data_IF_651471398798
#
_entry.id   IF_651471398798
#
_cell.length_a   1.000
_cell.length_b   1.000
_cell.length_c   1.000
_cell.angle_alpha   90.00
_cell.angle_beta   90.00
_cell.angle_gamma   90.00
#
_symmetry.space_group_name_H-M   'P 1'
#
loop_
_entity.id
_entity.type
_entity.pdbx_description
1 polymer ?
#
# COMPACT_ATOMS: atom_id res chain seq x y z
N UNK A 1 -32.92 -25.75 -38.23
CA UNK A 1 -31.86 -25.61 -37.71
C UNK A 1 -30.78 -26.15 -38.13
N UNK A 2 -29.67 -25.29 -38.27
CA UNK A 2 -28.01 -25.08 -38.76
C UNK A 2 -26.98 -25.49 -37.71
N UNK A 3 -26.57 -26.32 -37.39
CA UNK A 3 -25.66 -26.76 -36.22
C UNK A 3 -24.51 -25.95 -37.04
N UNK A 4 -24.45 -25.20 -35.89
CA UNK A 4 -22.80 -24.48 -36.02
C UNK A 4 -21.72 -25.27 -36.55
N UNK A 5 -21.07 -24.44 -37.30
CA UNK A 5 -19.87 -25.12 -37.49
C UNK A 5 -18.66 -25.08 -36.92
N UNK A 6 -18.14 -26.55 -36.34
CA UNK A 6 -17.34 -26.87 -35.35
C UNK A 6 -15.93 -26.29 -35.62
N UNK A 7 -15.79 -25.66 -34.41
CA UNK A 7 -14.58 -24.72 -34.49
C UNK A 7 -13.16 -25.48 -34.14
N UNK A 8 -12.81 -25.17 -35.59
CA UNK A 8 -11.18 -25.75 -35.95
C UNK A 8 -10.19 -25.88 -34.86
N UNK A 9 -9.86 -26.80 -34.33
CA UNK A 9 -8.54 -27.22 -33.45
C UNK A 9 -7.22 -26.27 -34.13
N UNK A 10 -6.75 -26.23 -34.94
CA UNK A 10 -6.01 -25.36 -36.04
C UNK A 10 -6.39 -24.02 -35.93
N UNK A 11 -7.41 -23.53 -35.91
CA UNK A 11 -7.85 -22.27 -35.91
C UNK A 11 -7.62 -21.74 -34.35
N UNK A 12 -8.15 -22.16 -33.59
CA UNK A 12 -8.16 -22.28 -32.03
C UNK A 12 -6.49 -21.94 -31.42
N UNK A 13 -5.52 -23.13 -32.06
CA UNK A 13 -4.00 -23.35 -31.94
C UNK A 13 -3.57 -21.94 -32.33
N UNK A 14 -4.15 -21.07 -33.59
CA UNK A 14 -3.76 -19.79 -34.15
C UNK A 14 -4.02 -18.71 -33.38
N UNK A 15 -4.89 -19.23 -32.91
CA UNK A 15 -5.65 -17.31 -32.30
C UNK A 15 -4.79 -17.63 -30.99
N UNK A 16 -4.70 -18.72 -30.39
CA UNK A 16 -3.72 -19.12 -28.97
C UNK A 16 -2.41 -18.24 -28.84
N UNK A 17 -1.79 -18.52 -30.26
CA UNK A 17 -0.37 -17.97 -30.28
C UNK A 17 -0.21 -17.07 -30.97
N UNK A 18 -1.16 -16.54 -31.64
CA UNK A 18 -1.18 -14.84 -32.07
C UNK A 18 -1.75 -14.08 -30.56
N UNK A 19 -2.45 -14.26 -29.56
CA UNK A 19 -2.66 -14.13 -28.69
C UNK A 19 -1.07 -13.84 -27.43
N UNK A 20 -0.63 -14.84 -27.44
CA UNK A 20 0.96 -15.05 -26.82
C UNK A 20 1.73 -14.33 -27.53
N UNK A 21 1.69 -14.35 -29.03
CA UNK A 21 3.10 -13.01 -29.18
C UNK A 21 2.54 -11.67 -29.59
N UNK A 22 1.22 -11.38 -29.10
CA UNK A 22 0.44 -9.92 -28.98
C UNK A 22 0.92 -9.95 -27.46
N UNK A 23 0.93 -10.52 -26.77
CA UNK A 23 1.56 -10.11 -24.97
C UNK A 23 2.76 -10.49 -25.19
N UNK A 24 3.66 -10.86 -25.87
CA UNK A 24 5.01 -10.64 -25.69
C UNK A 24 5.37 -9.58 -26.00
N UNK A 25 5.18 -8.82 -27.18
CA UNK A 25 5.04 -7.83 -28.04
C UNK A 25 4.76 -6.57 -27.22
N UNK A 26 3.73 -6.81 -26.60
CA UNK A 26 3.72 -5.74 -25.45
C UNK A 26 4.31 -5.43 -24.42
N UNK A 27 4.51 -6.97 -23.63
CA UNK A 27 5.60 -6.84 -22.70
C UNK A 27 7.50 -6.43 -23.43
N UNK A 28 8.09 -6.93 -24.74
CA UNK A 28 8.71 -6.25 -24.84
C UNK A 28 8.78 -4.95 -24.98
N UNK A 29 7.77 -4.03 -25.39
CA UNK A 29 7.56 -2.66 -25.80
C UNK A 29 7.34 -2.30 -24.16
N UNK A 30 7.29 -2.79 -23.20
CA UNK A 30 7.08 -2.34 -22.16
C UNK A 30 8.39 -2.16 -21.80
N UNK A 31 9.10 -3.02 -21.70
CA UNK A 31 10.34 -3.64 -21.33
C UNK A 31 11.23 -2.33 -22.26
N UNK A 32 11.15 -2.12 -23.17
CA UNK A 32 12.19 -1.00 -24.07
C UNK A 32 11.73 0.54 -23.44
N UNK A 33 10.49 0.56 -23.29
CA UNK A 33 9.80 1.98 -22.70
C UNK A 33 10.40 1.70 -21.46
N UNK A 34 10.57 1.09 -20.13
CA UNK A 34 10.95 0.88 -18.86
C UNK A 34 12.69 1.11 -18.98
N UNK A 35 13.39 0.79 -20.18
CA UNK A 35 14.84 1.18 -20.19
C UNK A 35 15.27 2.26 -20.28
N UNK A 36 14.44 2.41 -21.29
CA UNK A 36 14.06 3.85 -22.13
C UNK A 36 14.19 5.13 -20.91
N UNK A 37 13.17 4.80 -20.05
CA UNK A 37 13.30 5.86 -18.71
C UNK A 37 13.77 5.71 -17.50
N UNK A 38 14.22 4.80 -17.63
CA UNK A 38 15.27 4.50 -16.34
C UNK A 38 16.77 5.04 -17.00
N UNK A 39 16.91 4.84 -18.25
CA UNK A 39 18.23 5.58 -18.70
C UNK A 39 18.06 6.86 -18.96
N UNK A 40 17.49 7.46 -19.30
CA UNK A 40 16.93 8.85 -19.48
C UNK A 40 16.88 9.83 -18.42
N UNK A 41 16.34 9.13 -17.11
CA UNK A 41 16.66 9.48 -15.18
C UNK A 41 18.07 9.28 -15.16
N UNK A 42 18.72 8.38 -15.67
CA UNK A 42 20.22 7.94 -15.01
C UNK A 42 21.18 8.82 -16.10
N UNK A 43 20.35 9.52 -17.34
CA UNK A 43 21.51 10.80 -18.16
C UNK A 43 21.05 12.07 -17.27
N UNK A 44 20.07 12.25 -16.87
CA UNK A 44 20.09 13.36 -16.24
C UNK A 44 20.47 13.98 -14.84
N UNK A 45 20.66 12.57 -14.25
CA UNK A 45 21.46 12.74 -13.01
C UNK A 45 22.97 13.22 -13.12
N UNK A 46 23.62 13.03 -14.20
CA UNK A 46 25.22 12.59 -14.25
C UNK A 46 25.24 13.66 -14.97
N UNK A 47 25.04 15.40 -15.32
CA UNK A 47 24.79 16.28 -15.84
C UNK A 47 24.34 17.89 -16.16
N UNK A 48 23.67 17.69 -14.76
CA UNK A 48 22.85 18.87 -14.14
C UNK A 48 23.71 19.59 -13.01
N UNK A 49 24.50 21.05 -12.86
CA UNK A 49 24.58 21.53 -11.89
C UNK A 49 23.04 22.31 -10.69
N UNK A 50 23.45 22.21 -9.51
CA UNK A 50 22.67 22.81 -8.85
C UNK A 50 21.77 23.70 -8.99
N UNK A 51 20.65 23.43 -9.89
CA UNK A 51 19.52 24.65 -10.23
C UNK A 51 18.89 25.37 -8.77
N UNK A 52 18.60 26.35 -8.63
CA UNK A 52 17.95 26.88 -7.21
C UNK A 52 16.74 26.61 -7.55
N UNK A 53 15.97 25.62 -6.05
CA UNK A 53 14.76 25.62 -5.43
C UNK A 53 13.67 26.04 -6.41
N UNK A 54 12.92 25.27 -7.73
CA UNK A 54 11.54 25.18 -8.35
C UNK A 54 11.33 24.34 -7.76
N UNK A 55 9.95 23.89 -7.81
CA UNK A 55 9.09 22.41 -7.91
C UNK A 55 9.86 21.72 -8.85
N UNK A 56 9.85 20.54 -8.63
CA UNK A 56 10.37 19.45 -9.64
C UNK A 56 9.14 19.20 -10.69
N UNK A 57 10.20 19.10 -12.04
CA UNK A 57 9.03 18.73 -12.70
C UNK A 57 8.73 17.63 -12.59
N UNK A 58 7.33 17.43 -12.83
CA UNK A 58 6.16 16.22 -13.09
C UNK A 58 7.42 14.36 -13.75
N UNK A 59 8.23 14.84 -14.59
CA UNK A 59 9.26 14.09 -14.80
C UNK A 59 9.97 13.10 -13.99
N UNK A 60 10.11 13.23 -12.53
CA UNK A 60 10.24 12.72 -11.39
C UNK A 60 8.85 11.90 -11.12
N UNK A 61 7.87 11.66 -10.64
CA UNK A 61 6.96 10.77 -11.19
C UNK A 61 7.49 9.80 -12.25
N UNK A 62 8.47 8.57 -11.86
CA UNK A 62 8.49 7.19 -12.63
C UNK A 62 7.18 6.89 -12.87
N UNK A 63 6.36 6.86 -14.16
CA UNK A 63 4.88 6.19 -14.75
C UNK A 63 5.44 4.85 -14.69
N UNK A 64 6.36 4.36 -14.19
CA UNK A 64 6.56 2.82 -13.38
C UNK A 64 5.53 1.96 -12.74
N UNK A 65 4.29 2.18 -13.95
CA UNK A 65 3.40 0.93 -14.13
C UNK A 65 3.98 -0.17 -14.12
N UNK A 66 4.68 -0.75 -13.12
CA UNK A 66 5.42 -2.12 -13.16
C UNK A 66 4.83 -3.19 -14.46
N UNK A 67 5.62 -4.37 -14.74
CA UNK A 67 5.56 -5.13 -15.78
C UNK A 67 4.08 -5.77 -15.26
N UNK A 68 3.23 -6.37 -16.38
CA UNK A 68 2.54 -7.25 -15.73
C UNK A 68 3.20 -8.45 -15.13
N UNK A 69 2.44 -8.64 -14.00
CA UNK A 69 3.30 -9.90 -12.78
C UNK A 69 4.44 -9.47 -12.42
N UNK A 70 5.25 -8.25 -12.37
CA UNK A 70 6.32 -7.48 -11.67
C UNK A 70 5.98 -7.23 -10.23
N UNK A 71 6.36 -7.48 -9.72
CA UNK A 71 5.96 -6.95 -7.68
C UNK A 71 7.43 -6.55 -7.47
N UNK A 72 8.15 -5.96 -8.26
CA UNK A 72 9.31 -5.56 -7.17
C UNK A 72 8.72 -4.17 -6.94
N UNK A 73 9.60 -4.09 -5.55
CA UNK A 73 8.97 -2.82 -4.96
C UNK A 73 10.00 -1.47 -5.90
N UNK A 74 8.84 -0.38 -5.77
CA UNK A 74 9.53 0.94 -6.49
C UNK A 74 9.44 1.90 -5.86
N UNK A 75 10.13 2.06 -4.98
CA UNK A 75 10.30 4.07 -4.98
C UNK A 75 10.69 4.44 -4.99
N UNK A 76 10.26 6.50 -4.56
CA UNK A 76 11.09 7.56 -5.25
C UNK A 76 12.52 7.27 -5.11
N UNK A 77 13.13 7.53 -6.10
CA UNK A 77 14.70 7.81 -5.94
C UNK A 77 14.79 8.95 -5.61
N UNK A 78 15.73 9.09 -4.26
CA UNK A 78 16.39 10.21 -3.93
C UNK A 78 17.52 10.61 -4.28
N UNK A 79 17.70 11.94 -4.21
CA UNK A 79 19.01 12.55 -5.10
C UNK A 79 19.95 11.75 -4.27
N UNK A 80 21.01 11.58 -5.07
CA UNK A 80 22.42 11.10 -4.23
C UNK A 80 23.10 12.28 -3.37
N UNK A 81 23.23 13.22 -3.49
CA UNK A 81 23.73 14.26 -2.10
C UNK A 81 23.12 13.66 -1.31
N UNK A 82 21.57 13.60 -1.49
CA UNK A 82 20.98 13.50 0.12
C UNK A 82 21.31 11.79 0.90
N UNK A 83 21.69 10.65 0.00
CA UNK A 83 21.77 10.02 0.04
C UNK A 83 23.20 9.93 0.74
N UNK A 84 24.16 10.22 0.10
CA UNK A 84 25.63 10.67 0.72
C UNK A 84 25.91 11.37 2.26
N UNK A 85 24.68 12.42 1.92
CA UNK A 85 24.65 13.25 3.49
C UNK A 85 24.56 12.25 4.26
N UNK A 86 23.09 11.30 4.59
CA UNK A 86 22.85 10.38 5.32
C UNK A 86 23.82 9.26 5.83
N UNK A 87 24.40 8.95 4.70
CA UNK A 87 25.65 7.94 4.98
C UNK A 87 26.66 8.62 5.68
N UNK A 88 27.23 9.73 5.13
CA UNK A 88 28.02 10.61 6.22
C UNK A 88 27.62 10.74 7.70
N UNK A 89 25.99 11.51 7.81
CA UNK A 89 25.63 11.41 9.42
C UNK A 89 25.25 9.75 10.12
N UNK A 90 25.38 8.91 9.42
CA UNK A 90 25.33 7.50 9.72
C UNK A 90 26.64 7.07 10.00
N UNK A 91 27.69 7.66 10.21
CA UNK A 91 29.35 7.38 10.62
C UNK A 91 29.06 8.55 12.33
N UNK A 92 28.44 9.26 12.46
CA UNK A 92 28.09 9.57 13.72
C UNK A 92 28.32 8.18 14.64
N UNK A 93 29.15 9.00 16.18
CA UNK A 93 28.79 7.84 17.28
C UNK A 93 27.75 7.99 17.59
N UNK A 94 27.17 6.56 17.87
CA UNK A 94 25.66 6.94 18.57
C UNK A 94 26.43 7.54 20.02
N UNK A 95 24.85 8.08 20.54
CA UNK A 95 24.91 8.99 21.81
C UNK A 95 25.04 8.04 22.71
N UNK A 96 25.66 7.98 24.19
CA UNK A 96 25.08 7.00 24.69
C UNK A 96 23.34 7.06 25.63
N UNK A 97 22.45 7.96 25.09
CA UNK A 97 21.03 7.93 25.56
C UNK A 97 20.27 7.65 24.17
N UNK A 98 20.14 5.84 25.20
CA UNK A 98 18.82 5.64 24.41
C UNK A 98 17.48 6.50 23.44
N UNK A 99 17.79 7.61 23.50
CA UNK A 99 17.00 8.48 23.61
C UNK A 99 14.86 8.52 24.23
N UNK A 100 14.26 9.67 24.18
CA UNK A 100 12.92 8.98 24.63
C UNK A 100 12.29 7.68 23.42
N UNK A 101 11.64 6.76 23.87
CA UNK A 101 11.42 5.73 23.53
C UNK A 101 9.75 6.09 22.31
N UNK A 102 9.44 7.16 23.49
CA UNK A 102 8.05 8.02 22.64
C UNK A 102 8.15 9.21 21.78
N UNK A 103 9.25 9.27 21.57
CA UNK A 103 9.78 10.65 20.41
C UNK A 103 8.61 10.16 18.96
N UNK A 104 8.95 8.48 18.61
CA UNK A 104 7.97 8.70 17.43
C UNK A 104 6.37 9.10 17.42
N UNK A 105 5.64 9.72 18.65
CA UNK A 105 4.77 9.95 18.56
C UNK A 105 4.57 11.11 18.63
N UNK A 106 6.11 12.28 18.50
CA UNK A 106 5.73 13.42 17.71
C UNK A 106 5.60 13.63 16.69
N UNK A 107 5.69 12.81 15.35
CA UNK A 107 5.66 12.81 14.69
C UNK A 107 3.78 12.80 14.00
N UNK A 108 2.90 12.77 14.97
CA UNK A 108 1.51 12.85 14.76
C UNK A 108 0.87 11.68 14.28
N UNK A 109 1.36 10.38 14.98
CA UNK A 109 0.94 9.40 14.50
C UNK A 109 -0.44 9.09 15.26
N UNK A 110 -0.90 9.70 16.58
CA UNK A 110 -1.83 10.10 17.12
C UNK A 110 -3.25 10.54 16.76
N UNK A 111 -3.21 11.18 15.57
CA UNK A 111 -3.98 11.70 14.58
C UNK A 111 -4.11 10.95 12.83
N UNK A 112 -5.11 10.38 13.05
CA UNK A 112 -5.80 10.23 11.72
C UNK A 112 -5.52 10.45 10.89
N UNK A 113 -6.20 12.28 10.91
CA UNK A 113 -6.41 13.04 9.61
C UNK A 113 -4.44 13.49 9.35
N UNK A 114 -3.53 12.61 9.89
CA UNK A 114 -2.44 13.34 9.15
C UNK A 114 -1.95 12.01 8.50
N UNK A 115 -2.45 10.97 8.70
CA UNK A 115 -2.13 9.82 7.72
C UNK A 115 -2.73 10.07 5.94
N UNK A 116 -1.59 9.59 5.11
CA UNK A 116 -1.65 9.79 3.54
C UNK A 116 -3.00 8.88 2.98
N UNK A 117 -3.59 9.79 2.09
CA UNK A 117 -4.68 8.97 1.06
C UNK A 117 -3.84 8.02 0.70
N UNK A 118 -4.88 6.41 0.22
CA UNK A 118 -4.19 5.33 -0.45
C UNK A 118 -5.17 5.40 -2.06
N UNK A 119 -4.37 4.50 -2.90
CA UNK A 119 -5.15 4.66 -4.26
C UNK A 119 -6.66 3.60 -3.96
N UNK A 120 -7.25 4.27 -4.17
CA UNK A 120 -8.88 3.51 -4.22
C UNK A 120 -8.80 2.99 -5.69
N UNK A 121 -9.61 1.51 -6.18
CA UNK A 121 -9.45 1.24 -7.42
C UNK A 121 -10.78 1.76 -8.03
N UNK A 122 -10.99 2.30 -9.09
CA UNK A 122 -11.83 2.99 -10.03
C UNK A 122 -13.28 2.09 -9.57
N UNK A 123 -14.00 2.49 -9.77
CA UNK A 123 -15.34 1.44 -10.15
C UNK A 123 -15.32 1.17 -11.15
N UNK A 124 -15.76 -0.20 -11.61
CA UNK A 124 -15.73 -1.29 -12.73
C UNK A 124 -16.88 -2.33 -12.68
N UNK A 125 -17.50 -2.71 -13.75
CA UNK A 125 -18.74 -3.96 -13.87
C UNK A 125 -18.14 -5.15 -15.08
N UNK A 126 -19.32 -5.57 -15.25
CA UNK A 126 -18.91 -6.85 -16.06
C UNK A 126 -18.79 -6.39 -17.52
N UNK A 127 -19.38 -5.29 -17.69
CA UNK A 127 -19.07 -4.95 -18.97
C UNK A 127 -18.54 -3.92 -18.90
N UNK A 128 -17.54 -3.69 -18.30
CA UNK A 128 -15.77 -2.64 -18.23
C UNK A 128 -15.05 -3.93 -18.68
N UNK A 129 -14.32 -3.27 -20.30
CA UNK A 129 -13.57 -4.02 -21.00
C UNK A 129 -11.66 -4.09 -20.32
N UNK A 130 -11.45 -5.22 -20.29
CA UNK A 130 -9.88 -5.37 -19.91
C UNK A 130 -9.25 -4.72 -19.74
N UNK A 131 -9.35 -3.58 -21.19
CA UNK A 131 -8.17 -2.78 -21.35
C UNK A 131 -8.47 -1.70 -21.26
N UNK A 132 -9.97 -1.37 -20.79
CA UNK A 132 -10.68 0.10 -20.31
C UNK A 132 -10.31 0.37 -18.83
N UNK A 133 -10.40 -0.61 -18.26
CA UNK A 133 -10.30 -1.51 -16.59
C UNK A 133 -9.12 -0.82 -16.50
N UNK A 134 -7.86 -1.39 -17.73
CA UNK A 134 -6.16 -0.92 -17.13
C UNK A 134 -5.64 0.45 -17.16
N UNK A 135 -6.69 0.74 -18.08
CA UNK A 135 -6.58 2.23 -18.40
C UNK A 135 -6.78 3.43 -17.56
N UNK A 136 -7.89 3.00 -16.51
CA UNK A 136 -8.71 3.52 -15.90
C UNK A 136 -7.76 3.56 -14.35
N UNK A 137 -7.07 2.53 -14.15
CA UNK A 137 -6.85 2.29 -13.07
C UNK A 137 -5.20 2.97 -13.22
N UNK A 138 -4.60 2.77 -14.12
CA UNK A 138 -3.16 3.57 -14.79
C UNK A 138 -3.72 4.99 -14.08
N UNK A 139 -4.86 6.03 -14.79
CA UNK A 139 -5.31 7.13 -14.73
C UNK A 139 -5.16 7.34 -13.08
N UNK A 140 -6.45 6.55 -12.48
CA UNK A 140 -6.53 6.71 -11.31
C UNK A 140 -4.94 7.19 -10.32
N UNK A 141 -4.53 6.01 -10.20
CA UNK A 141 -3.10 5.80 -9.99
C UNK A 141 -1.93 7.27 -10.01
N UNK A 142 -1.54 7.62 -11.28
CA UNK A 142 -1.50 8.73 -11.78
C UNK A 142 -1.90 10.18 -10.81
N UNK A 143 -3.33 10.24 -10.82
CA UNK A 143 -4.27 11.43 -10.17
C UNK A 143 -3.65 11.20 -8.36
N UNK A 144 -3.64 10.29 -7.68
CA UNK A 144 -3.19 9.70 -6.74
C UNK A 144 -1.61 10.15 -6.24
N UNK A 145 -0.83 10.02 -7.24
CA UNK A 145 0.60 9.84 -7.55
C UNK A 145 0.62 12.07 -7.41
N UNK A 146 -0.33 12.72 -8.12
CA UNK A 146 -0.29 13.83 -8.04
C UNK A 146 -0.52 14.67 -6.76
N UNK A 147 -1.95 14.18 -6.69
CA UNK A 147 -2.36 14.59 -5.20
C UNK A 147 -1.52 14.14 -4.13
N UNK A 148 -0.88 13.28 -3.75
CA UNK A 148 0.40 13.62 -2.57
C UNK A 148 1.29 14.20 -2.91
N UNK A 149 2.06 14.68 -4.19
CA UNK A 149 2.93 15.36 -4.30
C UNK A 149 2.26 16.43 -3.80
N UNK A 150 1.66 17.29 -4.31
CA UNK A 150 0.57 18.47 -4.50
C UNK A 150 -0.03 18.56 -2.74
N UNK A 151 0.04 17.54 -1.74
CA UNK A 151 -0.21 17.83 -0.67
C UNK A 151 1.12 18.08 0.29
N UNK A 152 2.19 17.22 -0.32
CA UNK A 152 3.27 17.81 0.64
C UNK A 152 3.79 18.87 0.29
N UNK A 153 3.65 19.63 -1.07
CA UNK A 153 4.40 20.79 -1.30
C UNK A 153 3.47 21.97 -0.83
N UNK A 154 2.33 21.26 -0.84
CA UNK A 154 1.00 22.81 0.50
C UNK A 154 1.63 22.39 1.92
N UNK A 155 1.86 21.30 2.71
CA UNK A 155 2.11 21.23 3.60
C UNK A 155 3.91 22.05 3.90
N UNK A 156 4.87 21.42 3.27
CA UNK A 156 6.01 22.62 3.17
C UNK A 156 5.70 23.79 2.95
N UNK A 157 4.74 24.36 2.08
CA UNK A 157 4.74 26.21 1.95
C UNK A 157 3.71 26.95 3.37
N UNK A 158 3.01 25.68 4.20
CA UNK A 158 2.61 26.08 5.46
C UNK A 158 3.13 26.34 6.81
N UNK A 159 4.32 25.05 6.16
CA UNK A 159 5.55 25.07 7.49
C UNK A 159 6.24 26.15 7.17
N UNK A 160 5.39 27.14 8.39
CA UNK A 160 6.36 28.60 8.98
C UNK A 160 7.86 28.24 8.95
N UNK A 161 8.71 29.30 8.07
CA UNK A 161 10.33 28.74 8.41
C UNK A 161 10.84 28.91 9.81
N UNK A 162 10.31 29.57 10.64
CA UNK A 162 10.10 29.42 12.41
C UNK A 162 9.01 28.49 13.15
N UNK A 163 7.99 27.52 12.28
CA UNK A 163 7.57 26.99 13.06
C UNK A 163 8.07 25.47 13.32
N UNK A 164 7.80 25.84 14.74
CA UNK A 164 8.62 24.12 15.73
C UNK A 164 8.37 22.95 14.46
N UNK A 165 8.99 22.38 14.04
CA UNK A 165 8.58 21.17 13.01
C UNK A 165 8.16 20.28 14.34
N UNK A 166 6.76 19.97 13.86
CA UNK A 166 5.63 19.17 14.25
C UNK A 166 6.31 18.02 15.20
N UNK A 167 7.51 17.66 14.64
CA UNK A 167 8.58 17.28 14.86
C UNK A 167 9.90 17.93 15.87
N UNK A 168 9.70 18.52 17.01
CA UNK A 168 10.24 19.38 18.05
C UNK A 168 11.96 18.24 18.18
N UNK A 169 12.10 17.53 17.79
CA UNK A 169 13.46 16.55 17.69
C UNK A 169 14.72 17.55 16.68
N UNK A 170 15.16 18.11 17.75
CA UNK A 170 16.18 19.23 16.92
C UNK A 170 17.14 17.68 16.46
N UNK A 171 18.00 18.18 15.35
CA UNK A 171 18.99 17.25 14.77
C UNK A 171 18.18 15.94 13.93
N UNK A 172 17.58 15.99 13.81
CA UNK A 172 16.50 14.91 13.24
C UNK A 172 16.58 14.93 11.35
N UNK A 173 16.81 16.29 11.11
CA UNK A 173 16.51 16.31 9.48
C UNK A 173 15.59 15.62 8.54
N UNK A 174 14.67 15.23 9.70
CA UNK A 174 13.17 14.66 8.75
C UNK A 174 12.43 16.05 8.90
N UNK A 175 12.05 16.60 7.64
CA UNK A 175 10.95 17.43 7.93
C UNK A 175 9.33 17.13 8.03
N UNK A 176 8.41 17.43 8.43
CA UNK A 176 7.03 17.35 9.20
C UNK A 176 6.22 17.17 7.93
N UNK A 177 6.46 17.93 6.64
CA UNK A 177 5.74 17.96 5.53
C UNK A 177 6.14 16.56 4.52
N UNK A 178 7.15 15.75 4.63
CA UNK A 178 7.59 14.74 4.31
C UNK A 178 6.80 13.57 4.99
N UNK A 179 6.19 12.98 3.30
CA UNK A 179 5.81 11.67 3.70
C UNK A 179 7.20 10.63 3.55
N UNK A 180 7.00 9.39 4.21
CA UNK A 180 7.92 8.56 4.46
C UNK A 180 7.96 7.75 2.74
N UNK A 181 8.68 6.86 2.46
CA UNK A 181 8.70 6.14 1.40
C UNK A 181 7.55 5.13 1.13
N UNK A 182 7.03 5.24 -0.16
CA UNK A 182 5.61 4.62 -0.02
C UNK A 182 6.05 3.56 -1.93
N UNK A 183 5.18 2.56 -1.82
CA UNK A 183 5.43 2.00 -3.35
C UNK A 183 4.42 2.34 -4.19
N UNK A 184 5.61 2.67 -5.20
CA UNK A 184 4.50 3.69 -6.53
C UNK A 184 4.97 2.27 -8.03
N UNK A 185 5.01 0.98 -7.80
CA UNK A 185 4.92 0.19 -8.51
C UNK A 185 2.73 -0.21 -8.82
N UNK A 186 1.88 0.16 -9.45
CA UNK A 186 0.92 0.26 -9.57
C UNK A 186 0.32 -1.62 -9.65
N UNK A 187 1.06 -2.48 -10.01
CA UNK A 187 0.94 -3.55 -9.31
C UNK A 187 0.65 -4.41 -8.29
N UNK A 188 1.64 -3.64 -7.44
CA UNK A 188 1.58 -4.40 -5.82
C UNK A 188 0.10 -4.11 -5.30
N UNK A 189 0.13 -2.41 -5.94
CA UNK A 189 -1.62 -1.81 -5.58
C UNK A 189 -2.83 -2.70 -6.34
N UNK A 190 -2.72 -2.95 -7.18
CA UNK A 190 -3.50 -4.14 -8.11
C UNK A 190 -3.69 -5.36 -7.53
N UNK A 191 -2.65 -5.33 -6.85
CA UNK A 191 -2.59 -7.03 -5.61
C UNK A 191 -3.22 -6.81 -4.48
N UNK A 192 -3.29 -5.51 -3.62
CA UNK A 192 -4.00 -5.38 -2.57
C UNK A 192 -5.63 -4.89 -3.15
N UNK A 193 -5.77 -4.03 -4.23
CA UNK A 193 -7.65 -4.15 -4.57
C UNK A 193 -7.82 -5.38 -4.64
N UNK A 194 -7.57 -6.55 -5.43
CA UNK A 194 -7.82 -7.86 -5.69
C UNK A 194 -8.16 -8.53 -4.65
N UNK A 195 -7.58 -8.37 -3.58
CA UNK A 195 -7.67 -9.22 -2.01
C UNK A 195 -8.72 -8.54 -1.05
N UNK A 196 -8.74 -7.26 -1.38
CA UNK A 196 -10.14 -6.24 -0.55
C UNK A 196 -11.09 -6.88 -1.85
N UNK A 197 -11.28 -6.97 -2.78
CA UNK A 197 -12.41 -7.36 -3.61
C UNK A 197 -13.00 -9.06 -3.33
N UNK A 198 -11.86 -9.99 -2.90
CA UNK A 198 -11.95 -11.10 -2.91
C UNK A 198 -12.32 -11.42 -1.90
N UNK A 199 -11.52 -10.86 -0.40
CA UNK A 199 -11.48 -11.29 0.49
C UNK A 199 -13.30 -11.33 1.27
N UNK A 200 -13.87 -11.94 2.47
CA UNK A 200 -14.54 -11.25 3.13
C UNK A 200 -14.48 -10.91 4.76
N UNK A 201 -13.36 -11.70 5.70
CA UNK A 201 -12.49 -10.84 6.17
C UNK A 201 -11.42 -10.25 5.73
N UNK A 202 -11.03 -9.35 6.25
CA UNK A 202 -9.76 -9.22 6.31
C UNK A 202 -8.97 -8.77 7.43
N UNK A 203 -7.53 -9.47 7.83
CA UNK A 203 -7.28 -9.09 9.04
C UNK A 203 -5.59 -8.51 8.40
N UNK A 204 -5.37 -6.78 9.64
CA UNK A 204 -4.78 -6.43 9.22
C UNK A 204 -3.59 -6.50 10.46
N UNK A 205 -2.42 -6.78 9.92
CA UNK A 205 -1.59 -7.47 11.03
C UNK A 205 -0.39 -5.65 11.09
N UNK A 206 -0.60 -5.63 12.45
CA UNK A 206 0.44 -4.55 12.66
C UNK A 206 1.31 -5.01 14.19
N UNK A 207 2.57 -4.22 14.40
CA UNK A 207 3.15 -4.51 15.22
C UNK A 207 3.02 -4.18 16.59
N UNK A 208 3.20 -4.85 17.14
CA UNK A 208 2.50 -4.00 18.87
C UNK A 208 3.47 -3.58 19.35
N UNK A 209 4.68 -3.47 18.98
CA UNK A 209 5.92 -1.91 20.09
C UNK A 209 5.20 -0.30 19.22
N UNK A 210 4.15 -0.60 18.25
CA UNK A 210 4.25 0.85 17.27
C UNK A 210 2.62 0.60 16.70
N UNK A 211 1.82 0.13 17.05
CA UNK A 211 0.73 -0.30 16.36
C UNK A 211 -0.25 0.71 15.39
N UNK A 212 0.35 1.68 15.27
CA UNK A 212 -0.47 3.55 14.83
C UNK A 212 0.47 3.21 13.80
N UNK A 213 1.57 3.09 13.45
CA UNK A 213 2.77 3.25 12.62
C UNK A 213 2.33 2.00 11.46
N UNK A 214 2.00 1.13 12.00
CA UNK A 214 1.64 0.00 11.00
C UNK A 214 -0.22 0.04 10.23
N UNK A 215 -1.03 0.52 11.01
CA UNK A 215 -2.31 0.39 10.71
C UNK A 215 -2.78 1.64 9.77
N UNK A 216 -2.94 1.64 8.80
CA UNK A 216 -3.73 2.80 7.85
C UNK A 216 -5.03 2.90 7.97
N UNK A 217 -5.21 3.94 8.67
CA UNK A 217 -7.01 4.41 8.68
C UNK A 217 -7.60 4.35 7.91
N UNK A 218 -6.78 4.83 6.72
CA UNK A 218 -7.81 5.06 5.17
C UNK A 218 -8.29 3.91 4.18
N UNK A 219 -7.45 2.92 4.53
CA UNK A 219 -7.62 1.41 4.12
C UNK A 219 -8.81 0.57 4.95
N UNK A 220 -9.06 0.98 6.50
CA UNK A 220 -9.24 0.75 7.78
C UNK A 220 -11.25 1.14 6.90
N UNK A 221 -11.15 2.43 7.25
CA UNK A 221 -12.43 3.08 7.21
C UNK A 221 -13.12 2.58 5.64
N UNK A 222 -12.05 2.92 4.19
CA UNK A 222 -12.30 2.68 2.72
C UNK A 222 -13.08 0.90 3.23
N UNK A 223 -12.76 0.47 3.56
CA UNK A 223 -12.95 -1.11 3.64
C UNK A 223 -14.66 -0.86 4.64
N UNK A 224 -15.20 -0.37 5.86
CA UNK A 224 -16.15 -0.42 6.18
C UNK A 224 -16.89 0.69 5.57
N UNK A 225 -17.13 1.76 5.36
CA UNK A 225 -17.89 2.47 4.52
C UNK A 225 -18.35 1.90 2.84
N UNK A 226 -16.95 1.45 2.34
CA UNK A 226 -17.51 1.12 0.66
C UNK A 226 -17.81 -0.16 0.54
N UNK A 227 -17.34 -1.23 1.41
CA UNK A 227 -17.52 -2.49 1.40
C UNK A 227 -18.80 -3.08 2.71
N UNK A 228 -19.64 -2.81 3.35
CA UNK A 228 -20.34 -3.04 4.25
C UNK A 228 -20.76 -4.46 4.77
N UNK A 229 -20.22 -5.60 3.47
CA UNK A 229 -20.38 -7.41 3.56
C UNK A 229 -18.97 -7.36 3.92
N UNK A 230 -17.86 -6.88 3.93
CA UNK A 230 -16.85 -7.36 4.26
C UNK A 230 -16.31 -6.71 6.02
N UNK A 231 -15.53 -8.02 6.69
CA UNK A 231 -14.97 -7.61 7.65
C UNK A 231 -13.69 -6.95 8.07
N UNK A 232 -13.37 -5.97 8.94
CA UNK A 232 -11.69 -5.79 9.55
C UNK A 232 -11.72 -6.55 10.73
N UNK A 233 -9.99 -7.46 10.80
CA UNK A 233 -9.76 -7.98 11.81
C UNK A 233 -8.09 -7.39 12.18
N UNK A 234 -8.15 -6.57 13.46
CA UNK A 234 -6.51 -6.20 13.74
C UNK A 234 -6.20 -7.36 14.42
N UNK A 235 -4.64 -7.98 14.02
CA UNK A 235 -3.78 -8.85 14.74
C UNK A 235 -2.64 -8.25 14.88
N UNK A 236 -2.33 -8.11 16.45
CA UNK A 236 -1.01 -7.18 16.84
C UNK A 236 -0.12 -8.69 17.42
N UNK A 237 1.24 -8.21 16.39
CA UNK A 237 2.26 -9.59 16.29
C UNK A 237 3.11 -8.76 17.06
N UNK A 238 4.19 -9.77 17.44
CA UNK A 238 5.27 -9.36 18.15
C UNK A 238 5.03 -9.11 19.53
N UNK A 239 4.50 -9.40 20.33
CA UNK A 239 3.59 -8.81 21.64
C UNK A 239 4.50 -9.72 23.22
N UNK A 240 5.38 -10.70 22.63
CA UNK A 240 6.41 -10.74 23.23
C UNK A 240 7.21 -9.84 23.58
N UNK A 241 7.57 -8.59 22.96
CA UNK A 241 8.44 -7.81 22.84
C UNK A 241 7.77 -6.62 24.03
N UNK A 242 6.51 -6.76 24.30
CA UNK A 242 6.01 -5.59 24.72
C UNK A 242 5.32 -5.91 26.18
N UNK A 243 5.44 -5.58 27.51
CA UNK A 243 4.98 -5.94 28.51
C UNK A 243 3.28 -6.48 28.52
N UNK A 244 2.69 -7.29 29.20
CA UNK A 244 1.40 -7.77 29.01
C UNK A 244 -0.10 -6.63 28.96
N UNK A 245 0.56 -6.12 29.96
CA UNK A 245 -0.49 -4.67 30.61
C UNK A 245 -0.28 -3.79 29.79
N UNK A 246 0.78 -3.74 28.81
CA UNK A 246 0.70 -2.22 27.37
C UNK A 246 -0.37 -2.90 26.32
N UNK A 247 0.18 -4.15 26.03
CA UNK A 247 -0.66 -5.01 24.57
C UNK A 247 -2.30 -5.07 25.20
N UNK A 248 -2.67 -5.04 26.25
CA UNK A 248 -4.01 -4.75 26.58
C UNK A 248 -4.30 -3.66 26.69
N UNK A 249 -3.90 -2.51 26.71
CA UNK A 249 -4.29 -1.17 26.60
C UNK A 249 -4.03 -1.07 25.19
N UNK A 250 -2.98 -1.63 24.70
CA UNK A 250 -3.05 -1.46 23.06
C UNK A 250 -4.26 -2.13 22.28
N UNK A 251 -4.72 -3.09 22.63
CA UNK A 251 -6.06 -3.97 22.54
C UNK A 251 -7.26 -3.10 22.42
N UNK A 252 -7.48 -2.28 23.71
CA UNK A 252 -8.35 -1.96 24.08
C UNK A 252 -8.51 -0.26 23.46
N UNK A 253 -7.10 0.27 23.40
CA UNK A 253 -7.38 1.61 22.68
C UNK A 253 -7.86 1.29 21.07
N UNK A 254 -6.77 0.94 20.38
CA UNK A 254 -7.22 0.42 19.23
C UNK A 254 -8.57 -0.11 18.70
N UNK A 255 -9.74 -0.95 19.66
CA UNK A 255 -10.87 -1.52 19.41
C UNK A 255 -11.61 -0.07 19.29
N UNK A 256 -11.54 0.88 20.56
CA UNK A 256 -12.50 2.03 20.71
C UNK A 256 -12.16 2.72 19.34
N UNK A 257 -10.79 2.62 18.65
CA UNK A 257 -10.56 3.75 17.81
C UNK A 257 -11.26 3.77 16.56
N UNK A 258 -11.12 2.15 16.29
CA UNK A 258 -11.83 1.55 14.86
C UNK A 258 -12.94 0.97 14.70
N UNK A 259 -13.63 0.43 15.95
CA UNK A 259 -14.54 -0.07 16.10
C UNK A 259 -14.81 -1.56 15.52
N UNK A 260 -13.49 -1.99 15.86
CA UNK A 260 -13.12 -3.29 15.16
C UNK A 260 -12.22 -4.65 15.69
N UNK A 261 -12.73 -5.88 16.18
CA UNK A 261 -12.16 -6.53 16.87
C UNK A 261 -10.39 -5.99 16.26
N UNK A 262 -9.73 -6.56 17.71
CA UNK A 262 -8.07 -6.68 17.96
C UNK A 262 -7.51 -7.61 18.98
N UNK A 263 -7.08 -8.69 18.33
CA UNK A 263 -6.46 -10.08 18.76
C UNK A 263 -5.18 -9.84 18.87
N UNK A 264 -4.21 -10.41 19.77
CA UNK A 264 -2.78 -10.58 20.13
C UNK A 264 -2.83 -11.99 19.43
N UNK A 265 -1.13 -12.10 18.47
CA UNK A 265 -0.73 -12.93 18.06
C UNK A 265 0.67 -13.49 18.65
N UNK A 266 0.49 -14.92 19.73
CA UNK A 266 2.43 -15.10 20.32
C UNK A 266 2.45 -16.13 19.43
N UNK A 267 4.13 -16.01 18.81
CA UNK A 267 4.98 -17.13 18.11
C UNK A 267 4.96 -18.55 19.37
N UNK A 268 5.12 -18.07 20.50
CA UNK A 268 5.56 -19.71 21.46
C UNK A 268 4.40 -20.03 21.91
N UNK A 269 3.13 -19.02 21.59
CA UNK A 269 1.82 -19.95 21.95
C UNK A 269 1.15 -19.71 20.61
N UNK A 270 1.57 -20.92 19.51
CA UNK A 270 0.69 -20.61 18.24
C UNK A 270 -0.38 -21.30 18.04
N UNK A 271 -0.41 -22.59 18.37
CA UNK A 271 -1.38 -23.44 18.55
C UNK A 271 -2.94 -22.67 19.30
N UNK A 272 -2.66 -21.85 20.31
CA UNK A 272 -3.63 -21.06 21.24
C UNK A 272 -4.32 -19.85 20.31
N UNK A 273 -3.17 -19.21 19.55
CA UNK A 273 -3.12 -17.87 18.77
C UNK A 273 -4.01 -18.04 17.80
N UNK A 274 -3.81 -19.51 16.67
CA UNK A 274 -4.19 -19.95 15.57
C UNK A 274 -6.03 -20.56 16.17
N UNK A 275 -5.83 -21.43 17.31
CA UNK A 275 -7.14 -20.72 17.69
C UNK A 275 -8.03 -20.10 17.52
N UNK A 276 -7.64 -19.16 18.09
CA UNK A 276 -8.57 -17.99 18.61
C UNK A 276 -8.37 -17.12 17.40
N UNK A 277 -7.54 -17.19 16.40
CA UNK A 277 -7.66 -16.21 15.29
C UNK A 277 -8.71 -17.00 14.81
N UNK A 278 -8.81 -17.99 14.08
CA UNK A 278 -9.97 -19.14 13.30
C UNK A 278 -10.39 -19.04 13.23
N UNK A 279 -11.18 -19.08 14.79
CA UNK A 279 -12.79 -18.95 15.94
C UNK A 279 -13.03 -18.09 15.47
N UNK A 280 -12.64 -16.74 15.76
CA UNK A 280 -12.70 -15.00 15.56
C UNK A 280 -13.18 -14.92 14.45
N UNK A 281 -12.47 -15.14 12.96
CA UNK A 281 -12.14 -15.25 11.95
C UNK A 281 -14.17 -16.11 11.42
N UNK A 282 -14.33 -17.28 11.94
CA UNK A 282 -15.31 -18.12 11.89
C UNK A 282 -16.61 -17.15 11.66
N UNK A 283 -16.24 -16.34 13.06
CA UNK A 283 -17.65 -15.91 13.95
C UNK A 283 -17.45 -14.45 13.04
N UNK A 284 -16.64 -13.82 12.46
CA UNK A 284 -16.83 -12.39 12.00
C UNK A 284 -17.43 -12.76 10.17
N UNK A 285 -17.27 -14.03 9.34
CA UNK A 285 -17.48 -14.49 8.74
C UNK A 285 -18.74 -14.70 8.46
N UNK A 286 -20.00 -14.57 9.56
CA UNK A 286 -21.21 -14.81 9.47
C UNK A 286 -22.05 -14.13 8.99
N UNK A 287 -21.79 -12.61 9.45
CA UNK A 287 -22.43 -11.64 8.80
C UNK A 287 -22.06 -11.34 7.41
N UNK A 288 -21.17 -11.48 6.95
CA UNK A 288 -20.33 -11.76 5.14
C UNK A 288 -21.48 -11.68 4.64
N UNK A 289 -20.91 -11.04 3.31
CA UNK A 289 -21.00 -11.77 2.34
C UNK A 289 -20.98 -13.44 1.74
N UNK A 290 -20.31 -14.47 2.09
CA UNK A 290 -19.80 -15.55 2.50
C UNK A 290 -20.87 -16.40 3.27
N UNK A 291 -22.38 -16.27 4.02
CA UNK A 291 -23.17 -16.70 4.64
C UNK A 291 -24.51 -16.34 3.37
N UNK A 292 -24.19 -14.62 2.84
CA UNK A 292 -25.86 -13.54 2.75
C UNK A 292 -25.18 -13.84 1.18
N UNK A 293 -24.26 -14.47 0.27
CA UNK A 293 -23.91 -13.71 -1.18
C UNK A 293 -25.29 -14.62 -1.73
N UNK A 294 -25.73 -13.53 -3.17
CA UNK A 294 -26.47 -14.71 -4.04
C UNK A 294 -25.51 -15.20 -5.26
N UNK A 295 -26.25 -15.83 -5.96
CA UNK A 295 -24.96 -16.77 -6.76
C UNK A 295 -24.22 -16.01 -8.24
N UNK A 296 -24.31 -14.75 -7.90
CA UNK A 296 -23.27 -14.26 -9.03
C UNK A 296 -22.39 -13.43 -7.92
N UNK A 297 -22.02 -13.32 -7.10
CA UNK A 297 -20.93 -13.68 -6.13
C UNK A 297 -19.65 -13.97 -6.34
N UNK A 298 -18.41 -13.78 -7.03
CA UNK A 298 -17.28 -14.57 -7.37
C UNK A 298 -17.03 -15.65 -6.25
N UNK A 299 -17.33 -15.80 -5.36
CA UNK A 299 -16.86 -16.56 -4.13
C UNK A 299 -17.97 -17.11 -3.04
N UNK A 300 -19.10 -17.29 -3.95
CA UNK A 300 -20.40 -17.68 -3.01
C UNK A 300 -20.16 -19.15 -2.10
N UNK A 301 -20.21 -19.71 -1.25
CA UNK A 301 -19.84 -20.55 -0.17
C UNK A 301 -18.66 -20.75 -0.17
N UNK A 302 -17.82 -19.84 -0.13
CA UNK A 302 -15.87 -20.07 0.05
C UNK A 302 -15.70 -18.74 0.57
N UNK A 303 -15.24 -18.70 2.12
CA UNK A 303 -14.50 -18.25 2.70
C UNK A 303 -13.40 -17.85 2.52
N UNK A 304 -13.29 -16.72 1.71
CA UNK A 304 -11.63 -15.82 1.49
C UNK A 304 -11.78 -14.59 2.76
N UNK A 305 -10.01 -15.19 3.25
CA UNK A 305 -9.13 -14.21 4.23
C UNK A 305 -8.40 -13.85 3.27
N UNK A 306 -7.99 -12.48 3.07
CA UNK A 306 -7.04 -11.49 3.28
C UNK A 306 -6.32 -11.32 4.60
N UNK A 307 -4.93 -11.27 3.81
CA UNK A 307 -4.15 -10.86 4.76
C UNK A 307 -2.99 -9.69 4.89
#
# INVERSE_FOLDING_TARGET
>A
MTKGKPFSGKLKKQQLQAKREKKAQKELHAEAKYNAERDALAGLASSAPPQPVGPPPIEYMSTDVGFSGDLRTIFAKEPQAAIDARKKDATRALADDRGNSQSIYAYGLTDVRNQPPIPLRPHWSKHTSPDELAMAEEDAFREWLLQLHQTCVERRQQAAPTAPSICSIPDSGVNAWEINSYERNLQVWRQLWRVIEKANVLVHLADSRCPLLHLSHRLIQHIQDDHPTKRVLILLTKCDFVAPERVDLWVKYIRDLYNVPVLTYSRDRVDESNTVLLTTIGRLSEDTSYKKGRDEDLNAGTLMVGL
#
